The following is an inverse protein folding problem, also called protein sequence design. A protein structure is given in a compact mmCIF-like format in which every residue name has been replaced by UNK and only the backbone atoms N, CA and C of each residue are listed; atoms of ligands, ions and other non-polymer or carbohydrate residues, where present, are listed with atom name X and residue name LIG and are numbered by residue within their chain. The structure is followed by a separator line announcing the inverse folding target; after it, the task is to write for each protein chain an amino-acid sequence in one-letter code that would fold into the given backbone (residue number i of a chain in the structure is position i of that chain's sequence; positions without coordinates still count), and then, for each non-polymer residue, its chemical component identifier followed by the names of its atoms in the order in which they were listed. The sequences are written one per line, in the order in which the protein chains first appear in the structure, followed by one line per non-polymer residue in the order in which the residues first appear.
data_IF_385002282047
#
_entry.id   IF_385002282047
#
_cell.length_a   1.000
_cell.length_b   1.000
_cell.length_c   1.000
_cell.angle_alpha   90.00
_cell.angle_beta   90.00
_cell.angle_gamma   90.00
#
_symmetry.space_group_name_H-M   'P 1'
#
loop_
_entity.id
_entity.type
_entity.pdbx_description
1 polymer ?
#
# COMPACT_ATOMS: atom_id res chain seq x y z
N UNK A 1 -13.38 21.02 -6.92
CA UNK A 1 -13.73 20.21 -8.47
C UNK A 1 -11.76 19.05 -8.46
N UNK A 2 -12.60 17.63 -8.61
CA UNK A 2 -11.64 16.48 -8.59
C UNK A 2 -11.21 16.88 -10.21
N UNK A 3 -10.09 16.66 -10.23
CA UNK A 3 -8.98 16.80 -11.57
C UNK A 3 -8.16 15.81 -11.62
N UNK A 4 -8.01 14.91 -12.54
CA UNK A 4 -7.58 13.61 -12.77
C UNK A 4 -6.35 13.39 -11.56
N UNK A 5 -5.31 14.57 -11.88
CA UNK A 5 -4.45 14.62 -11.37
C UNK A 5 -4.60 14.88 -9.58
N UNK A 6 -5.59 15.61 -8.84
CA UNK A 6 -5.60 15.16 -7.29
C UNK A 6 -6.74 13.99 -7.33
N UNK A 7 -7.10 13.42 -8.04
CA UNK A 7 -7.67 12.46 -7.54
C UNK A 7 -6.49 10.77 -7.52
N UNK A 8 -5.51 10.49 -8.45
CA UNK A 8 -4.69 9.80 -8.36
C UNK A 8 -3.73 9.93 -7.31
N UNK A 9 -3.77 11.46 -7.08
CA UNK A 9 -3.03 11.59 -5.49
C UNK A 9 -3.82 11.32 -4.11
N UNK A 10 -4.76 11.25 -4.24
CA UNK A 10 -6.13 10.76 -3.45
C UNK A 10 -5.92 8.71 -3.20
N UNK A 11 -5.94 8.59 -4.36
CA UNK A 11 -6.35 6.78 -4.49
C UNK A 11 -4.87 6.52 -4.12
N UNK A 12 -3.08 7.02 -4.15
CA UNK A 12 -2.52 6.52 -3.85
C UNK A 12 -1.84 7.03 -2.16
N UNK A 13 -2.79 7.71 -1.46
CA UNK A 13 -2.73 8.05 -0.36
C UNK A 13 -3.42 7.11 0.53
N UNK A 14 -4.77 6.59 0.47
CA UNK A 14 -5.93 5.79 -0.09
C UNK A 14 -4.66 4.19 0.26
N UNK A 15 -3.75 3.83 -0.81
CA UNK A 15 -3.27 2.07 -1.01
C UNK A 15 -2.51 2.84 0.17
N UNK A 16 -1.40 3.77 0.37
CA UNK A 16 -0.46 3.70 1.41
C UNK A 16 -0.52 4.04 2.54
N UNK A 17 -2.12 4.39 2.98
CA UNK A 17 -2.69 3.86 4.58
C UNK A 17 -3.03 2.82 4.39
N UNK A 18 -3.81 1.72 3.55
CA UNK A 18 -4.17 0.38 3.80
C UNK A 18 -3.19 -0.54 4.02
N UNK A 19 -1.69 -0.16 3.23
CA UNK A 19 -1.21 -1.06 3.26
C UNK A 19 -0.49 -1.07 4.61
N UNK A 20 0.02 0.23 5.50
CA UNK A 20 0.34 0.36 6.85
C UNK A 20 -0.78 0.38 7.70
N UNK A 21 -2.43 0.05 7.61
CA UNK A 21 -2.50 -0.46 8.37
C UNK A 21 -2.65 -2.49 8.26
N UNK A 22 -2.47 -2.99 7.26
CA UNK A 22 -2.66 -4.14 6.88
C UNK A 22 -1.51 -4.75 7.86
N UNK A 23 -0.29 -4.03 7.54
CA UNK A 23 1.18 -4.76 8.05
C UNK A 23 1.12 -4.56 9.53
N UNK A 24 0.65 -3.58 9.74
CA UNK A 24 0.87 -3.52 11.62
C UNK A 24 -0.39 -4.62 11.83
N UNK A 25 -1.65 -5.06 11.52
CA UNK A 25 -2.82 -5.49 11.92
C UNK A 25 -2.10 -7.66 11.77
N UNK A 26 -1.49 -7.63 10.52
CA UNK A 26 -0.75 -8.88 10.76
C UNK A 26 0.45 -8.89 11.55
N UNK A 27 0.95 -8.02 12.14
CA UNK A 27 1.87 -8.40 12.98
C UNK A 27 1.21 -8.44 14.54
N UNK A 28 0.11 -7.66 14.80
CA UNK A 28 -0.54 -7.90 15.93
C UNK A 28 -1.52 -9.24 15.82
N UNK A 29 -1.86 -9.66 14.85
CA UNK A 29 -2.40 -10.84 15.08
C UNK A 29 -1.77 -12.01 15.03
N UNK A 30 -0.47 -11.76 14.53
CA UNK A 30 0.65 -12.83 15.04
C UNK A 30 1.06 -12.97 15.77
N UNK A 31 1.22 -11.82 17.07
CA UNK A 31 2.12 -11.85 17.98
C UNK A 31 0.79 -12.11 19.45
N UNK A 32 -0.67 -11.98 19.05
CA UNK A 32 -1.64 -12.64 19.55
C UNK A 32 -1.86 -14.09 19.55
N UNK A 33 -1.82 -14.52 18.07
CA UNK A 33 -1.71 -15.85 17.77
C UNK A 33 -0.47 -17.08 18.95
N UNK A 34 0.23 -16.41 18.70
CA UNK A 34 2.03 -17.00 19.28
C UNK A 34 1.14 -16.74 21.03
N UNK A 35 0.93 -16.15 22.01
CA UNK A 35 0.99 -15.86 22.45
C UNK A 35 -0.64 -17.14 22.98
N UNK A 36 -1.52 -17.19 22.65
CA UNK A 36 -2.53 -17.80 22.91
C UNK A 36 -1.85 -19.07 22.61
N UNK A 37 -1.04 -19.53 21.22
CA UNK A 37 -0.44 -21.02 21.66
C UNK A 37 0.42 -21.13 22.53
N UNK A 38 1.26 -20.51 23.00
CA UNK A 38 2.27 -20.47 23.73
C UNK A 38 1.65 -20.73 25.09
N UNK A 39 0.95 -19.96 26.11
CA UNK A 39 0.31 -19.68 27.15
C UNK A 39 -1.08 -19.97 27.64
N UNK A 40 -1.94 -19.80 26.40
CA UNK A 40 -3.23 -20.35 26.46
C UNK A 40 -4.08 -21.68 26.77
N UNK A 41 -3.32 -22.22 25.29
CA UNK A 41 -3.42 -23.24 24.76
C UNK A 41 -4.81 -23.54 23.64
N UNK A 42 -5.11 -22.23 23.50
CA UNK A 42 -6.02 -21.82 22.66
C UNK A 42 -5.83 -21.60 21.24
N UNK A 43 -5.93 -23.20 20.91
CA UNK A 43 -5.31 -23.86 19.42
C UNK A 43 -6.15 -23.29 18.48
N UNK A 44 -7.27 -23.44 18.53
CA UNK A 44 -8.19 -23.18 17.26
C UNK A 44 -9.03 -21.59 17.28
N UNK A 45 -8.74 -20.69 17.96
CA UNK A 45 -8.19 -19.21 17.92
C UNK A 45 -7.20 -18.65 17.61
N UNK A 46 -6.45 -19.14 18.00
CA UNK A 46 -4.44 -18.94 17.14
C UNK A 46 -4.38 -19.04 15.76
N UNK A 47 -5.04 -20.23 15.51
CA UNK A 47 -5.10 -20.62 14.52
C UNK A 47 -5.99 -19.26 13.11
N UNK A 48 -7.25 -19.09 13.95
CA UNK A 48 -7.58 -18.19 12.86
C UNK A 48 -6.92 -16.84 12.90
N UNK A 49 -6.53 -16.25 14.00
CA UNK A 49 -6.03 -15.33 13.82
C UNK A 49 -4.36 -15.48 12.90
N UNK A 50 -3.90 -16.64 13.00
CA UNK A 50 -2.79 -16.91 11.83
C UNK A 50 -3.40 -16.77 10.10
N UNK A 51 -5.05 -17.59 10.10
CA UNK A 51 -5.35 -17.13 8.58
C UNK A 51 -5.23 -15.70 8.57
N UNK A 52 -5.94 -14.99 9.00
CA UNK A 52 -6.03 -13.61 9.15
C UNK A 52 -5.18 -13.25 8.52
N UNK A 53 -4.17 -13.12 9.95
CA UNK A 53 -2.63 -12.60 9.35
C UNK A 53 -2.36 -12.97 7.82
N UNK A 54 -2.23 -14.07 7.63
CA UNK A 54 -1.73 -14.75 6.47
C UNK A 54 -2.67 -13.78 4.86
N UNK A 55 -4.05 -13.56 5.48
CA UNK A 55 -5.04 -12.57 4.69
C UNK A 55 -4.55 -11.38 4.63
N UNK A 56 -4.43 -10.69 5.91
CA UNK A 56 -3.31 -9.08 6.08
C UNK A 56 -2.38 -9.31 5.34
N UNK A 57 -1.11 -10.42 5.20
CA UNK A 57 -0.12 -10.00 4.25
C UNK A 57 -0.26 -10.29 3.17
N UNK A 58 -1.45 -10.74 2.08
CA UNK A 58 -1.99 -10.73 1.01
C UNK A 58 -2.21 -9.48 0.33
N UNK A 59 -2.76 -8.98 1.57
CA UNK A 59 -3.67 -7.61 1.31
C UNK A 59 -2.11 -6.40 1.28
N UNK A 60 -1.31 -6.55 1.82
CA UNK A 60 -0.18 -5.75 1.95
C UNK A 60 0.79 -5.58 0.60
N UNK A 61 0.59 -6.86 0.62
CA UNK A 61 1.13 -7.21 -1.23
C UNK A 61 0.55 -6.79 -2.37
N UNK A 62 -0.35 -6.96 -1.95
CA UNK A 62 -1.35 -6.25 -3.31
C UNK A 62 -1.61 -4.70 -3.11
N UNK A 63 -1.31 -3.76 -2.10
CA UNK A 63 -1.52 -3.02 -2.06
C UNK A 63 0.15 -2.47 -2.31
N UNK A 64 1.26 -2.69 -2.63
CA UNK A 64 2.13 -2.54 -2.79
C UNK A 64 2.50 -2.38 -4.11
N UNK A 65 2.09 -3.77 -4.86
CA UNK A 65 1.62 -3.75 -6.37
C UNK A 65 1.12 -2.98 -6.58
N UNK A 66 -0.18 -2.23 -5.82
CA UNK A 66 -0.72 -1.32 -6.32
C UNK A 66 -0.28 0.24 -6.62
N UNK A 67 0.35 0.34 -5.30
CA UNK A 67 1.93 1.50 -5.83
C UNK A 67 2.62 1.57 -7.00
N UNK A 68 3.45 0.19 -6.65
CA UNK A 68 4.52 0.69 -7.92
C UNK A 68 3.39 0.68 -8.94
N UNK A 69 2.21 0.40 -9.56
CA UNK A 69 1.85 0.26 -10.46
C UNK A 69 1.60 1.66 -11.23
N UNK A 70 1.34 2.54 -9.99
CA UNK A 70 0.70 3.74 -10.30
C UNK A 70 2.16 5.07 -10.06
N UNK A 71 3.32 4.68 -9.55
CA UNK A 71 4.26 5.08 -10.04
C UNK A 71 4.76 4.97 -11.25
N UNK A 72 4.76 3.20 -11.80
CA UNK A 72 4.95 3.67 -13.16
C UNK A 72 4.31 4.36 -14.19
N UNK A 73 3.28 4.60 -14.07
CA UNK A 73 2.10 5.12 -14.67
C UNK A 73 2.71 6.58 -14.70
N UNK A 74 2.50 7.17 -13.60
CA UNK A 74 3.22 8.77 -13.23
C UNK A 74 4.61 8.76 -14.22
N UNK A 75 5.65 8.02 -14.33
CA UNK A 75 6.85 8.08 -14.79
C UNK A 75 6.92 8.47 -16.19
N UNK A 76 5.75 7.39 -16.76
CA UNK A 76 5.52 7.20 -17.76
C UNK A 76 4.46 8.55 -18.78
N UNK A 77 3.76 9.31 -17.98
CA UNK A 77 2.79 10.52 -18.74
C UNK A 77 4.39 11.54 -18.31
N UNK A 78 5.02 11.79 -17.15
CA UNK A 78 6.06 12.28 -16.89
C UNK A 78 7.40 12.36 -18.21
N UNK A 79 7.54 11.29 -18.83
CA UNK A 79 8.16 11.18 -19.72
C UNK A 79 7.89 11.45 -21.31
N UNK A 80 6.32 11.81 -21.40
CA UNK A 80 5.76 11.95 -22.41
C UNK A 80 5.73 13.69 -22.47
N UNK A 81 5.87 14.45 -21.48
CA UNK A 81 5.75 15.59 -21.02
C UNK A 81 6.89 16.28 -22.39
N UNK A 82 5.96 17.17 -23.10
CA UNK A 82 7.30 18.02 -23.72
C UNK A 82 7.73 18.89 -23.10
N UNK A 83 9.11 18.91 -23.23
CA UNK A 83 10.47 19.72 -22.62
C UNK A 83 9.91 21.07 -23.18
N UNK A 84 9.98 21.88 -21.83
CA UNK A 84 9.31 23.46 -21.82
C UNK A 84 10.53 24.09 -22.53
N UNK A 85 9.61 25.01 -24.13
CA UNK A 85 10.40 25.19 -25.01
C UNK A 85 11.29 26.43 -24.38
N UNK A 86 12.45 26.75 -23.97
CA UNK A 86 13.62 27.61 -23.42
C UNK A 86 13.33 28.76 -24.58
N UNK A 87 12.48 30.13 -24.59
CA UNK A 87 12.36 31.16 -24.81
C UNK A 87 13.90 31.76 -25.01
N UNK A 88 14.45 31.36 -25.32
CA UNK A 88 15.47 32.29 -25.53
C UNK A 88 16.02 34.07 -26.17
N UNK A 89 15.97 34.57 -25.49
CA UNK A 89 15.70 36.14 -25.83
C UNK A 89 17.34 36.53 -26.42
N UNK A 90 17.52 36.42 -27.19
CA UNK A 90 18.84 36.79 -28.12
C UNK A 90 18.41 38.68 -28.04
N UNK A 91 19.42 39.18 -26.66
CA UNK A 91 19.75 40.60 -26.62
C UNK A 91 20.36 41.37 -27.73
#
# INVERSE_FOLDING_TARGET
MCTPGSFSNELQLLIRQMKGRTHRLFHDAKDVADYLKDNRQEVELAELLEQMATALKEAENAAARAMDLAASRQEAVEAQRPSPTATVFNG
#
